data_IF_830884909678
#
_entry.id   IF_830884909678
#
_cell.length_a   1.000
_cell.length_b   1.000
_cell.length_c   1.000
_cell.angle_alpha   90.00
_cell.angle_beta   90.00
_cell.angle_gamma   90.00
#
_symmetry.space_group_name_H-M   'P 1'
#
loop_
_entity.id
_entity.type
_entity.pdbx_description
1 polymer ?
#
# COMPACT_ATOMS: atom_id res chain seq x y z
N UNK A 1 -16.55 -30.04 34.19
CA UNK A 1 -17.92 -28.60 34.10
C UNK A 1 -16.63 -27.38 33.20
N UNK A 2 -15.22 -27.43 33.38
CA UNK A 2 -14.49 -26.71 32.38
C UNK A 2 -14.37 -27.55 30.86
N UNK A 3 -14.75 -28.22 30.64
CA UNK A 3 -14.59 -28.91 29.06
C UNK A 3 -16.33 -28.39 28.50
N UNK A 4 -17.22 -28.61 29.65
CA UNK A 4 -18.27 -28.38 29.34
C UNK A 4 -18.69 -26.84 29.14
N UNK A 5 -18.08 -25.94 29.64
CA UNK A 5 -17.92 -24.71 29.17
C UNK A 5 -17.07 -24.03 27.82
N UNK A 6 -16.03 -25.20 27.41
CA UNK A 6 -15.68 -25.29 26.43
C UNK A 6 -14.28 -24.34 26.58
N UNK A 7 -13.33 -24.46 27.90
CA UNK A 7 -12.57 -23.84 28.55
C UNK A 7 -12.68 -22.37 28.35
N UNK A 8 -13.79 -21.29 28.25
CA UNK A 8 -14.33 -20.10 28.50
C UNK A 8 -14.90 -20.06 29.02
N UNK A 9 -14.66 -18.17 29.54
CA UNK A 9 -15.59 -17.69 30.63
C UNK A 9 -17.17 -17.60 30.21
N UNK A 10 -17.72 -17.79 31.14
CA UNK A 10 -19.24 -17.65 31.18
C UNK A 10 -20.11 -16.49 30.97
N UNK A 11 -19.34 -15.57 31.64
CA UNK A 11 -19.54 -14.40 31.19
C UNK A 11 -18.94 -13.16 29.84
N UNK A 12 -17.94 -13.67 29.79
CA UNK A 12 -17.46 -12.60 28.85
C UNK A 12 -16.66 -13.08 27.49
N UNK A 13 -16.89 -14.43 27.97
CA UNK A 13 -16.05 -15.52 26.99
C UNK A 13 -14.98 -15.29 26.59
N UNK A 14 -13.81 -14.69 27.18
CA UNK A 14 -12.48 -15.33 27.29
C UNK A 14 -12.42 -17.05 26.96
N UNK A 15 -11.15 -17.13 26.11
CA UNK A 15 -11.07 -18.68 26.12
C UNK A 15 -9.51 -18.85 26.85
N UNK A 16 -9.27 -19.56 27.37
CA UNK A 16 -7.98 -20.19 28.30
C UNK A 16 -7.00 -20.80 27.01
N UNK A 17 -6.63 -20.20 26.40
CA UNK A 17 -5.43 -20.39 25.07
C UNK A 17 -4.20 -20.99 25.26
N UNK A 18 -3.37 -21.68 24.57
CA UNK A 18 -1.84 -21.41 25.25
C UNK A 18 -0.84 -20.22 24.82
N UNK A 19 -1.82 -19.50 24.09
CA UNK A 19 -0.77 -18.09 23.44
C UNK A 19 -1.44 -17.04 24.91
N UNK A 20 -2.41 -17.13 24.79
CA UNK A 20 -2.29 -16.02 26.20
C UNK A 20 -2.98 -16.85 27.99
N UNK A 21 -2.33 -15.97 28.94
CA UNK A 21 -2.27 -16.52 30.04
C UNK A 21 -3.16 -16.54 30.65
N UNK A 22 -4.32 -16.87 30.14
CA UNK A 22 -6.08 -17.15 30.77
C UNK A 22 -5.98 -18.11 31.91
N UNK A 23 -6.14 -18.31 33.03
CA UNK A 23 -6.82 -19.23 33.75
C UNK A 23 -8.25 -19.07 33.99
N UNK A 24 -8.95 -20.21 33.86
CA UNK A 24 -10.65 -19.99 35.04
C UNK A 24 -10.98 -20.26 36.02
N UNK A 25 -11.34 -19.80 36.96
CA UNK A 25 -12.38 -19.87 37.97
C UNK A 25 -13.11 -20.42 38.16
N UNK A 26 -13.14 -21.80 39.11
CA UNK A 26 -15.33 -22.09 38.91
C UNK A 26 -15.77 -21.28 40.63
N UNK A 27 -16.65 -20.79 39.48
CA UNK A 27 -17.49 -20.08 40.75
C UNK A 27 -19.00 -20.72 40.68
N UNK A 28 -20.02 -20.60 41.57
CA UNK A 28 -21.28 -20.82 41.74
C UNK A 28 -22.08 -19.79 41.05
N UNK A 29 -23.16 -20.42 39.65
CA UNK A 29 -24.04 -19.51 39.40
C UNK A 29 -24.55 -18.34 40.31
N UNK A 30 -25.46 -19.30 41.51
CA UNK A 30 -25.90 -18.69 42.76
C UNK A 30 -25.11 -18.93 43.74
N UNK A 31 -24.89 -18.16 44.24
CA UNK A 31 -23.96 -18.21 45.65
C UNK A 31 -24.38 -18.95 46.51
N UNK A 32 -23.16 -19.33 47.30
CA UNK A 32 -23.77 -20.49 48.59
C UNK A 32 -24.14 -19.58 49.74
N UNK A 33 -23.92 -18.53 49.73
CA UNK A 33 -24.72 -17.64 50.81
C UNK A 33 -26.14 -17.46 50.23
N UNK A 34 -26.52 -17.38 49.49
CA UNK A 34 -27.82 -17.73 48.82
C UNK A 34 -28.40 -18.75 48.53
N UNK A 35 -27.93 -19.73 49.12
CA UNK A 35 -28.72 -20.98 48.99
C UNK A 35 -28.20 -21.73 47.64
N UNK A 36 -27.04 -21.65 47.09
CA UNK A 36 -26.69 -22.01 46.18
C UNK A 36 -26.15 -23.50 45.94
N UNK A 37 -25.87 -24.64 45.55
CA UNK A 37 -25.67 -26.14 45.80
C UNK A 37 -24.18 -26.22 45.06
N UNK A 38 -23.79 -27.27 45.47
CA UNK A 38 -22.63 -27.35 44.56
C UNK A 38 -22.12 -28.35 43.61
N UNK A 39 -23.78 -28.72 42.92
CA UNK A 39 -24.01 -29.83 41.76
C UNK A 39 -23.45 -28.89 40.81
N UNK A 40 -23.58 -29.42 39.20
CA UNK A 40 -22.72 -28.94 38.21
C UNK A 40 -23.15 -27.95 37.53
N UNK A 41 -24.37 -28.54 37.70
CA UNK A 41 -25.45 -27.35 36.98
C UNK A 41 -25.36 -25.79 37.61
N UNK A 42 -24.77 -25.66 38.79
CA UNK A 42 -24.67 -24.77 39.79
C UNK A 42 -23.36 -23.90 39.74
N UNK A 43 -22.02 -24.69 38.65
CA UNK A 43 -21.08 -24.46 39.00
C UNK A 43 -20.90 -23.24 37.53
N UNK A 44 -20.04 -22.39 37.02
CA UNK A 44 -19.66 -21.65 35.90
C UNK A 44 -18.29 -21.64 35.75
N UNK A 45 -17.45 -21.69 34.46
CA UNK A 45 -16.22 -20.87 34.72
C UNK A 45 -16.11 -19.68 34.04
N UNK A 46 -15.60 -18.62 35.19
CA UNK A 46 -15.28 -17.30 34.98
C UNK A 46 -13.72 -17.06 34.76
N UNK A 47 -13.47 -15.78 33.98
CA UNK A 47 -11.89 -15.41 33.80
C UNK A 47 -12.06 -14.23 35.53
N UNK A 48 -10.35 -14.64 36.18
CA UNK A 48 -10.69 -13.77 37.61
C UNK A 48 -11.16 -12.73 37.52
N UNK A 49 -11.22 -11.30 36.24
CA UNK A 49 -11.87 -10.09 35.96
C UNK A 49 -12.87 -10.57 36.04
N UNK A 50 -14.08 -11.28 35.54
CA UNK A 50 -15.39 -11.92 35.80
C UNK A 50 -16.38 -12.29 37.42
N UNK A 51 -15.36 -13.15 37.82
CA UNK A 51 -15.00 -13.50 39.03
C UNK A 51 -14.97 -12.46 39.91
N UNK A 52 -14.19 -11.10 39.78
CA UNK A 52 -13.75 -10.07 40.89
C UNK A 52 -15.37 -9.33 40.92
N UNK A 53 -16.22 -8.85 39.29
CA UNK A 53 -16.75 -8.66 39.06
C UNK A 53 -18.51 -8.94 39.92
N UNK A 54 -18.37 -10.31 40.09
CA UNK A 54 -19.38 -10.88 40.81
C UNK A 54 -19.43 -10.63 41.98
N UNK A 55 -17.95 -10.74 42.86
CA UNK A 55 -17.57 -10.65 44.22
C UNK A 55 -16.85 -8.92 44.66
N UNK A 56 -17.50 -8.40 44.08
CA UNK A 56 -16.58 -6.91 44.34
C UNK A 56 -15.94 -6.37 45.89
N UNK A 57 -16.97 -7.24 46.56
CA UNK A 57 -16.12 -7.10 48.14
C UNK A 57 -15.40 -8.16 48.59
N UNK A 58 -14.93 -9.05 47.73
CA UNK A 58 -13.61 -10.04 48.30
C UNK A 58 -12.03 -9.44 47.73
N UNK A 59 -11.67 -9.02 48.25
CA UNK A 59 -10.16 -8.25 47.91
C UNK A 59 -9.41 -9.57 47.53
N UNK A 60 -9.72 -10.62 48.13
CA UNK A 60 -8.41 -11.81 47.33
C UNK A 60 -8.74 -11.97 45.87
N UNK A 61 -10.23 -12.10 45.59
CA UNK A 61 -10.63 -12.39 44.02
C UNK A 61 -10.24 -10.85 43.23
N UNK A 62 -9.90 -9.96 43.89
CA UNK A 62 -9.56 -8.63 43.36
C UNK A 62 -7.77 -8.86 42.96
N UNK A 63 -7.46 -9.02 43.85
CA UNK A 63 -6.26 -9.32 43.72
C UNK A 63 -5.88 -10.19 42.48
N UNK A 64 -6.26 -11.49 42.24
CA UNK A 64 -6.34 -12.10 41.44
C UNK A 64 -6.83 -11.84 39.96
N UNK A 65 -7.59 -10.72 39.83
CA UNK A 65 -8.18 -9.79 38.52
C UNK A 65 -7.35 -9.03 38.25
N UNK A 66 -6.73 -8.15 39.02
CA UNK A 66 -5.42 -7.43 38.90
C UNK A 66 -4.23 -7.94 38.25
N UNK A 67 -4.05 -9.26 38.90
CA UNK A 67 -2.97 -10.17 37.97
C UNK A 67 -2.92 -10.87 37.14
N UNK A 68 -4.41 -11.27 36.91
CA UNK A 68 -4.74 -11.63 35.38
C UNK A 68 -5.13 -10.25 34.30
N UNK A 69 -5.19 -8.94 34.72
CA UNK A 69 -5.42 -7.86 33.93
C UNK A 69 -3.42 -7.78 33.86
N UNK A 70 -2.25 -7.77 34.64
CA UNK A 70 -1.42 -6.90 34.55
C UNK A 70 -0.89 -8.67 33.53
N UNK A 71 -0.43 -9.78 33.22
CA UNK A 71 -0.73 -10.96 32.62
C UNK A 71 -1.03 -10.89 31.44
N UNK A 72 -2.09 -10.44 31.01
CA UNK A 72 -3.20 -9.85 30.04
C UNK A 72 -2.97 -8.94 28.94
N UNK A 73 -1.98 -7.84 29.76
CA UNK A 73 -2.53 -6.81 28.46
C UNK A 73 -1.85 -6.44 27.02
N UNK A 74 -2.14 -6.51 26.55
CA UNK A 74 -1.78 -6.35 25.14
C UNK A 74 -0.94 -5.09 25.22
N UNK A 75 0.33 -5.64 24.83
CA UNK A 75 1.30 -3.98 24.48
C UNK A 75 0.94 -3.05 23.41
N UNK A 76 0.43 -1.98 23.72
CA UNK A 76 -0.30 -0.73 22.70
C UNK A 76 0.81 -0.64 21.31
N UNK A 77 2.19 -1.41 21.64
CA UNK A 77 2.95 -0.89 20.05
C UNK A 77 3.08 -2.21 19.53
N UNK A 78 2.31 -3.52 19.96
CA UNK A 78 1.81 -4.23 18.83
C UNK A 78 0.92 -3.81 17.61
N UNK A 79 -0.16 -2.56 18.31
CA UNK A 79 -1.31 -2.26 17.34
C UNK A 79 -0.20 -1.13 16.68
N UNK A 80 0.94 -0.43 17.00
CA UNK A 80 1.91 0.40 16.07
C UNK A 80 2.20 -0.41 14.98
N UNK A 81 2.91 -1.63 15.44
CA UNK A 81 3.85 -2.44 14.78
C UNK A 81 3.27 -3.25 13.27
N UNK A 82 1.77 -3.52 13.95
CA UNK A 82 0.49 -4.00 12.97
C UNK A 82 0.55 -2.76 11.84
N UNK A 83 0.32 -1.30 12.25
CA UNK A 83 0.31 -0.73 11.49
C UNK A 83 1.50 -0.21 10.53
N UNK A 84 2.58 -0.45 10.95
CA UNK A 84 4.33 -0.07 10.13
C UNK A 84 4.27 -1.05 9.27
N UNK A 85 3.45 -2.16 9.12
CA UNK A 85 3.81 -3.12 8.46
C UNK A 85 2.88 -3.20 6.97
N UNK A 86 2.13 -2.01 7.22
CA UNK A 86 0.98 -2.25 6.16
C UNK A 86 1.56 -0.74 5.29
N UNK A 87 2.82 0.30 5.97
CA UNK A 87 3.43 1.37 5.41
C UNK A 87 3.88 1.27 3.73
N UNK A 88 4.75 -0.07 3.84
CA UNK A 88 5.41 -0.50 2.83
C UNK A 88 4.62 -0.80 1.41
N UNK A 89 3.11 -1.36 1.76
CA UNK A 89 2.19 -1.30 0.82
C UNK A 89 1.41 -0.24 0.05
N UNK A 90 1.42 0.73 0.84
CA UNK A 90 0.87 1.95 0.54
C UNK A 90 1.64 2.72 -0.23
N UNK A 91 2.83 2.56 0.84
CA UNK A 91 3.90 3.58 -0.37
C UNK A 91 3.99 2.48 -1.82
N UNK A 92 4.59 1.40 -1.77
CA UNK A 92 4.18 1.23 -2.95
C UNK A 92 3.16 1.61 -4.08
N UNK A 93 2.05 1.36 -3.32
CA UNK A 93 0.94 1.65 -4.19
C UNK A 93 0.66 3.30 -4.72
N UNK A 94 1.49 3.75 -3.77
CA UNK A 94 1.22 5.50 -4.05
C UNK A 94 2.57 6.17 -5.06
N UNK A 95 3.62 5.28 -4.77
CA UNK A 95 4.59 4.50 -5.96
C UNK A 95 4.45 4.81 -7.76
N UNK A 96 3.46 4.21 -7.95
CA UNK A 96 3.06 4.32 -9.66
C UNK A 96 1.84 5.25 -9.72
N UNK A 97 2.03 6.39 -9.75
CA UNK A 97 1.17 7.60 -10.74
C UNK A 97 1.11 7.01 -11.78
N UNK A 98 -0.02 6.63 -12.02
CA UNK A 98 -0.12 5.99 -13.73
C UNK A 98 -1.69 6.75 -13.82
N UNK A 99 -1.79 7.22 -14.98
CA UNK A 99 -2.86 8.61 -15.13
C UNK A 99 -3.91 7.39 -15.34
N UNK A 100 -5.28 8.16 -15.82
CA UNK A 100 -6.66 7.43 -16.00
C UNK A 100 -6.68 6.44 -17.67
N UNK A 101 -5.28 6.76 -18.29
CA UNK A 101 -4.85 5.86 -19.70
C UNK A 101 -3.64 4.88 -19.19
N UNK A 102 -3.29 4.25 -17.88
CA UNK A 102 -2.38 3.68 -17.50
C UNK A 102 -0.83 4.24 -17.58
N UNK A 103 -0.50 5.55 -18.01
CA UNK A 103 0.84 6.14 -18.37
C UNK A 103 1.21 6.29 -17.11
N UNK A 104 2.82 5.70 -17.09
CA UNK A 104 3.47 6.23 -16.20
C UNK A 104 4.35 7.93 -16.08
N UNK A 105 3.61 8.69 -15.24
CA UNK A 105 3.47 10.18 -15.03
C UNK A 105 5.23 10.30 -13.96
N UNK A 106 5.71 9.35 -13.76
CA UNK A 106 7.27 9.65 -13.03
C UNK A 106 8.55 9.52 -14.47
N UNK A 107 8.92 10.95 -14.76
CA UNK A 107 10.11 10.94 -15.64
C UNK A 107 11.20 9.84 -15.69
N UNK A 108 11.46 9.58 -17.04
CA UNK A 108 12.58 8.74 -16.74
C UNK A 108 13.84 9.12 -17.89
N UNK A 109 15.24 8.87 -17.24
CA UNK A 109 15.94 9.60 -18.65
C UNK A 109 15.78 8.37 -19.52
N UNK A 110 16.45 9.50 -20.52
CA UNK A 110 15.88 9.38 -21.96
C UNK A 110 16.77 7.69 -22.29
N UNK A 111 18.00 7.56 -21.76
CA UNK A 111 18.90 6.04 -22.06
C UNK A 111 17.76 4.72 -21.35
N UNK A 112 17.56 5.04 -20.37
CA UNK A 112 16.01 4.36 -19.87
C UNK A 112 15.07 3.95 -20.33
N UNK A 113 14.66 4.97 -20.87
CA UNK A 113 13.45 4.73 -21.97
C UNK A 113 13.61 4.16 -22.95
N UNK A 114 14.08 4.04 -23.74
CA UNK A 114 14.64 3.75 -25.04
C UNK A 114 15.72 2.43 -24.63
N UNK A 115 15.63 1.97 -23.79
CA UNK A 115 15.79 0.41 -23.07
C UNK A 115 14.44 -0.39 -22.61
N UNK A 116 13.30 0.63 -23.08
CA UNK A 116 12.13 -0.15 -22.96
C UNK A 116 11.08 -0.73 -24.14
N UNK A 117 10.04 -1.74 -24.06
CA UNK A 117 10.14 -2.54 -25.53
C UNK A 117 9.33 -1.74 -25.94
N UNK A 118 9.37 -1.90 -27.23
CA UNK A 118 8.32 -1.15 -28.34
C UNK A 118 6.86 -0.90 -27.66
N UNK A 119 6.38 -0.18 -28.01
CA UNK A 119 4.54 0.04 -27.60
C UNK A 119 4.85 0.91 -25.97
N UNK A 120 5.87 1.13 -25.25
CA UNK A 120 5.76 1.03 -24.10
C UNK A 120 5.64 3.13 -24.12
N UNK A 121 4.32 3.46 -23.50
CA UNK A 121 4.21 4.59 -22.98
C UNK A 121 5.18 4.92 -21.84
N UNK A 122 6.41 6.29 -22.22
CA UNK A 122 7.20 6.65 -21.14
C UNK A 122 7.17 8.18 -20.93
N UNK A 123 7.59 9.02 -20.07
CA UNK A 123 7.40 9.80 -19.80
C UNK A 123 8.83 10.42 -19.57
N UNK A 124 9.23 11.19 -20.26
CA UNK A 124 10.67 12.14 -19.94
C UNK A 124 11.08 13.46 -20.65
N UNK A 125 11.78 13.84 -20.05
CA UNK A 125 12.31 15.10 -20.12
C UNK A 125 13.52 15.34 -20.95
N UNK A 126 13.21 16.55 -21.55
CA UNK A 126 13.95 16.25 -23.27
C UNK A 126 14.05 17.64 -23.54
N UNK A 127 15.53 17.84 -23.97
CA UNK A 127 15.52 19.23 -24.80
C UNK A 127 15.69 19.04 -26.49
N UNK A 128 14.96 19.36 -26.97
CA UNK A 128 15.10 19.28 -28.50
C UNK A 128 16.82 19.91 -29.16
N UNK A 129 17.62 19.12 -29.25
CA UNK A 129 18.95 19.19 -29.72
C UNK A 129 19.20 19.46 -31.35
N UNK A 130 18.62 19.27 -31.86
CA UNK A 130 18.28 19.06 -33.58
C UNK A 130 16.89 18.74 -34.38
N UNK A 131 16.77 19.33 -35.01
CA UNK A 131 15.73 19.38 -35.70
C UNK A 131 15.79 19.18 -37.53
N UNK A 132 14.74 18.07 -37.77
CA UNK A 132 15.40 17.49 -39.38
C UNK A 132 14.11 17.91 -40.06
N UNK A 133 14.36 18.09 -41.64
CA UNK A 133 13.39 17.99 -42.36
C UNK A 133 12.65 16.52 -42.98
N UNK A 134 11.61 16.39 -43.43
CA UNK A 134 10.96 15.21 -44.03
C UNK A 134 10.00 15.54 -44.78
N UNK A 135 10.60 14.37 -46.17
CA UNK A 135 9.74 14.88 -47.38
C UNK A 135 8.44 13.95 -47.24
N UNK A 136 7.70 13.57 -45.98
CA UNK A 136 6.94 12.06 -45.84
C UNK A 136 5.63 13.62 -45.08
N UNK A 137 4.21 13.51 -45.68
CA UNK A 137 3.37 14.09 -45.25
C UNK A 137 2.86 14.07 -44.21
N UNK A 138 3.18 12.31 -43.65
CA UNK A 138 2.59 11.70 -42.16
C UNK A 138 3.71 12.01 -40.98
N UNK A 139 4.32 13.17 -41.50
CA UNK A 139 5.63 13.54 -40.63
C UNK A 139 5.43 14.86 -40.05
N UNK A 140 4.67 15.65 -38.72
CA UNK A 140 5.19 17.10 -38.58
C UNK A 140 6.02 17.50 -38.24
N UNK A 141 7.03 16.58 -37.24
CA UNK A 141 8.21 17.16 -36.98
C UNK A 141 8.94 15.47 -36.44
N UNK A 142 10.15 15.76 -36.71
CA UNK A 142 11.30 14.82 -36.47
C UNK A 142 12.90 15.55 -36.22
N UNK A 143 13.36 14.92 -35.29
CA UNK A 143 14.58 15.27 -34.94
C UNK A 143 15.77 14.11 -33.72
N UNK A 144 16.05 15.15 -33.31
CA UNK A 144 16.75 14.43 -31.89
C UNK A 144 16.70 15.09 -30.88
N UNK A 145 16.11 14.44 -29.61
CA UNK A 145 16.27 15.46 -28.61
C UNK A 145 17.49 14.60 -27.61
N UNK A 146 18.32 15.28 -26.63
CA UNK A 146 19.25 14.71 -25.51
C UNK A 146 18.08 15.07 -24.23
N UNK A 147 18.22 14.09 -23.14
CA UNK A 147 17.85 14.09 -22.13
C UNK A 147 18.27 15.59 -21.19
N UNK A 148 17.60 15.49 -19.91
CA UNK A 148 18.00 17.15 -19.50
C UNK A 148 18.74 16.85 -18.49
N UNK A 149 18.80 15.78 -17.74
CA UNK A 149 19.90 15.18 -17.02
C UNK A 149 21.12 15.10 -17.56
N UNK A 150 21.35 15.27 -18.97
CA UNK A 150 22.50 14.88 -19.54
C UNK A 150 22.64 13.02 -20.16
N UNK A 151 21.68 12.72 -19.55
CA UNK A 151 21.81 10.86 -19.74
C UNK A 151 20.82 10.43 -21.09
N UNK A 152 21.72 10.73 -21.91
CA UNK A 152 21.49 9.69 -23.42
C UNK A 152 20.56 10.59 -24.24
N UNK A 153 20.22 10.05 -25.33
CA UNK A 153 19.89 11.17 -26.31
C UNK A 153 18.84 10.08 -27.56
N UNK A 154 17.85 10.59 -28.03
CA UNK A 154 16.58 9.97 -29.14
C UNK A 154 16.83 10.24 -30.08
N UNK A 155 16.06 9.47 -31.24
CA UNK A 155 15.44 10.20 -31.99
C UNK A 155 14.08 10.27 -31.75
N UNK A 156 13.43 11.63 -32.31
CA UNK A 156 12.18 11.76 -31.57
C UNK A 156 11.23 11.94 -33.36
N UNK A 157 10.05 11.61 -33.31
CA UNK A 157 8.89 11.65 -34.22
C UNK A 157 7.50 12.24 -34.14
N UNK A 158 7.37 13.29 -34.27
CA UNK A 158 5.68 13.75 -34.39
C UNK A 158 4.70 13.33 -35.65
N UNK A 159 3.94 12.84 -35.39
CA UNK A 159 3.12 12.22 -36.75
C UNK A 159 2.37 13.28 -36.92
N UNK A 160 1.89 13.74 -38.06
CA UNK A 160 1.03 14.64 -39.00
C UNK A 160 -0.29 14.35 -38.23
N UNK A 161 -1.11 15.83 -38.11
CA UNK A 161 -2.67 15.27 -37.24
C UNK A 161 -2.69 15.59 -35.68
N UNK A 162 -1.72 15.89 -35.16
CA UNK A 162 -1.25 16.09 -33.91
C UNK A 162 -1.55 17.65 -33.19
N UNK A 163 -2.46 17.34 -32.28
CA UNK A 163 -2.96 18.92 -31.68
C UNK A 163 -1.45 19.73 -30.75
N UNK A 164 -0.29 19.27 -30.76
CA UNK A 164 1.13 18.91 -30.45
C UNK A 164 1.72 20.83 -30.73
N UNK A 165 2.00 21.46 -29.69
CA UNK A 165 3.06 22.52 -29.89
C UNK A 165 4.31 22.39 -31.22
N UNK A 166 4.54 23.21 -31.95
CA UNK A 166 5.39 23.38 -32.73
C UNK A 166 6.80 23.33 -31.47
N UNK A 167 7.64 22.60 -31.64
CA UNK A 167 8.63 22.55 -31.49
C UNK A 167 10.20 23.24 -31.69
N UNK A 168 11.06 23.88 -30.83
CA UNK A 168 12.17 25.03 -31.36
C UNK A 168 12.96 24.06 -31.25
N UNK A 169 14.76 24.23 -31.09
CA UNK A 169 15.64 23.87 -30.97
C UNK A 169 16.06 24.53 -29.46
N UNK A 170 16.81 23.80 -29.00
CA UNK A 170 16.98 24.35 -28.03
C UNK A 170 16.00 24.58 -26.70
N UNK A 171 14.66 24.36 -26.20
CA UNK A 171 13.50 24.10 -26.19
C UNK A 171 13.71 22.56 -25.09
N UNK A 172 13.67 22.73 -24.56
CA UNK A 172 13.35 21.85 -22.85
C UNK A 172 11.61 21.52 -23.13
N UNK A 173 11.11 20.69 -23.04
CA UNK A 173 10.05 19.82 -22.91
C UNK A 173 10.22 18.38 -21.98
N UNK A 174 8.48 18.19 -21.62
CA UNK A 174 8.15 17.47 -21.02
C UNK A 174 7.20 16.38 -21.78
N UNK A 175 7.81 15.18 -22.31
CA UNK A 175 6.85 14.42 -23.07
C UNK A 175 6.04 13.48 -21.95
N UNK A 176 5.03 13.58 -21.74
CA UNK A 176 3.67 12.46 -21.12
C UNK A 176 3.21 11.74 -22.20
N UNK A 177 4.16 10.29 -21.83
CA UNK A 177 3.22 9.06 -22.62
C UNK A 177 3.94 9.24 -23.77
N UNK A 178 5.11 9.63 -24.36
CA UNK A 178 5.41 9.28 -25.88
C UNK A 178 5.84 7.91 -25.66
N UNK A 179 5.50 7.01 -26.77
CA UNK A 179 5.40 5.61 -27.59
C UNK A 179 7.21 5.43 -27.51
N UNK A 180 7.94 4.24 -26.81
CA UNK A 180 8.98 4.07 -27.16
C UNK A 180 8.96 2.69 -29.21
N UNK A 181 9.77 3.04 -29.59
CA UNK A 181 9.79 2.18 -31.04
C UNK A 181 11.20 2.31 -31.07
N UNK A 182 10.97 1.63 -32.53
CA UNK A 182 12.08 1.23 -33.14
C UNK A 182 12.04 1.31 -34.58
N UNK A 183 13.02 1.99 -35.55
CA UNK A 183 13.11 2.11 -36.78
C UNK A 183 14.65 2.85 -37.02
N UNK A 184 14.62 1.52 -38.21
CA UNK A 184 15.93 0.62 -39.01
C UNK A 184 16.75 0.60 -38.21
N UNK A 185 16.51 -0.02 -36.46
CA UNK A 185 17.55 -0.78 -35.81
C UNK A 185 17.87 0.55 -34.29
N UNK A 186 16.90 1.77 -35.01
CA UNK A 186 17.59 2.85 -33.93
C UNK A 186 16.25 3.02 -32.75
N UNK A 187 16.17 3.02 -31.93
CA UNK A 187 15.30 3.47 -31.12
C UNK A 187 15.43 4.89 -31.25
N UNK A 188 13.73 5.38 -31.22
CA UNK A 188 12.72 6.24 -30.81
C UNK A 188 12.31 6.68 -30.51
N UNK A 189 11.40 7.86 -30.07
CA UNK A 189 10.45 8.23 -29.14
C UNK A 189 9.15 8.98 -29.83
N UNK A 190 8.27 8.10 -30.19
CA UNK A 190 7.01 8.89 -31.19
C UNK A 190 5.92 9.31 -30.15
N UNK A 191 5.54 11.09 -30.25
CA UNK A 191 5.01 11.71 -30.35
C UNK A 191 3.47 11.70 -30.81
N UNK A 192 2.48 11.01 -31.01
CA UNK A 192 1.43 10.75 -31.27
C UNK A 192 0.19 11.58 -30.68
N UNK A 193 -1.09 11.26 -31.29
CA UNK A 193 -2.16 11.94 -30.42
C UNK A 193 -2.50 11.72 -29.20
N UNK A 194 -1.76 11.14 -28.56
CA UNK A 194 -2.28 10.79 -26.76
C UNK A 194 -1.06 11.30 -25.65
N UNK A 195 0.39 11.47 -26.88
CA UNK A 195 0.88 12.03 -26.16
C UNK A 195 0.82 13.55 -25.37
N UNK A 196 1.13 13.77 -24.37
CA UNK A 196 1.03 14.77 -24.09
C UNK A 196 2.61 16.28 -24.00
N UNK A 197 2.98 17.29 -24.62
CA UNK A 197 3.58 17.71 -24.65
C UNK A 197 3.77 19.13 -23.27
N UNK A 198 4.31 19.06 -22.41
CA UNK A 198 4.60 20.36 -21.74
C UNK A 198 5.58 21.05 -21.97
N UNK A 199 5.63 22.44 -22.30
CA UNK A 199 6.80 23.08 -22.20
C UNK A 199 7.31 23.90 -20.97
N UNK A 200 8.87 23.78 -20.80
CA UNK A 200 9.36 24.61 -19.70
C UNK A 200 8.65 23.49 -18.38
N UNK A 201 9.10 22.63 -18.12
CA UNK A 201 8.48 21.63 -16.90
C UNK A 201 9.44 21.88 -15.53
#
# INVERSE_FOLDING_TARGET
MLERDANCCQSCGVRNTRVDDVWLEVDHIVPKADGGGHGLDNLQALCPRCHAEKHADNEAVRERAREFDRRNVRPGWLRLVRLLLFLPVVWTALRTTRDERGRRLRPLSVSAATSQPDGTAVTVDVTVAELWSSDDDNVGQLGRVRGTDGAGRARFVVWAGGRHPRLSEGTTVRLVGAETATYEGESQLVVDRWTEVVTDP
#
